data_IF_015101942792
#
_entry.id   IF_015101942792
#
_cell.length_a   1.000
_cell.length_b   1.000
_cell.length_c   1.000
_cell.angle_alpha   90.00
_cell.angle_beta   90.00
_cell.angle_gamma   90.00
#
_symmetry.space_group_name_H-M   'P 1'
#
loop_
_entity.id
_entity.type
_entity.pdbx_description
1 polymer ?
#
# COMPACT_ATOMS: atom_id res chain seq x y z
N UNK A 1 45.54 -5.56 -66.45
CA UNK A 1 44.67 -6.04 -67.53
C UNK A 1 43.31 -6.78 -67.38
N UNK A 2 42.58 -5.49 -67.68
CA UNK A 2 41.38 -5.78 -68.48
C UNK A 2 40.11 -6.71 -68.11
N UNK A 3 38.87 -6.72 -68.06
CA UNK A 3 37.90 -5.94 -68.64
C UNK A 3 36.66 -5.91 -68.42
N UNK A 4 36.00 -4.82 -68.11
CA UNK A 4 34.95 -4.79 -68.72
C UNK A 4 33.56 -6.24 -69.36
N UNK A 5 32.54 -5.74 -69.03
CA UNK A 5 31.23 -5.39 -69.73
C UNK A 5 30.12 -5.71 -68.79
N UNK A 6 29.35 -4.87 -68.81
CA UNK A 6 28.11 -4.85 -69.88
C UNK A 6 27.20 -5.59 -69.64
N UNK A 7 25.69 -4.71 -69.05
CA UNK A 7 24.19 -4.98 -69.76
C UNK A 7 23.12 -5.33 -69.00
N UNK A 8 22.84 -3.82 -69.30
CA UNK A 8 21.48 -4.37 -69.44
C UNK A 8 20.30 -4.12 -68.40
N UNK A 9 19.44 -3.27 -67.70
CA UNK A 9 17.67 -2.73 -67.57
C UNK A 9 16.87 -3.75 -68.05
N UNK A 10 16.19 -4.24 -67.44
CA UNK A 10 14.75 -4.50 -68.40
C UNK A 10 13.58 -3.79 -66.52
N UNK A 11 12.63 -2.87 -67.10
CA UNK A 11 11.80 -2.50 -65.90
C UNK A 11 10.95 -3.35 -66.26
N UNK A 12 9.69 -3.48 -65.19
CA UNK A 12 8.28 -3.86 -65.61
C UNK A 12 7.61 -3.54 -64.28
N UNK A 13 6.61 -2.47 -64.63
CA UNK A 13 5.55 -2.49 -63.52
C UNK A 13 4.74 -3.45 -63.14
N UNK A 14 4.39 -3.41 -62.20
CA UNK A 14 3.13 -3.35 -61.82
C UNK A 14 2.52 -3.60 -60.50
N UNK A 15 1.77 -2.77 -59.67
CA UNK A 15 0.45 -3.51 -58.83
C UNK A 15 0.74 -3.38 -57.54
N UNK A 16 0.73 -1.86 -56.79
CA UNK A 16 0.14 -2.22 -55.81
C UNK A 16 -1.89 -2.97 -55.80
N UNK A 17 -2.00 -2.74 -54.40
CA UNK A 17 -3.08 -2.91 -53.80
C UNK A 17 -2.96 -2.26 -52.51
N UNK A 18 -3.27 -0.70 -52.27
CA UNK A 18 -3.86 -0.90 -51.02
C UNK A 18 -4.49 -1.64 -50.03
N UNK A 19 -3.97 -1.48 -48.75
CA UNK A 19 -4.74 -1.81 -47.53
C UNK A 19 -4.53 -1.48 -46.51
N UNK A 20 -5.75 -0.50 -46.13
CA UNK A 20 -5.82 -0.14 -44.90
C UNK A 20 -5.47 -0.62 -43.76
N UNK A 21 -4.98 -0.15 -42.52
CA UNK A 21 -4.27 -0.67 -41.23
C UNK A 21 -5.72 -0.57 -40.47
N UNK A 22 -6.13 -2.14 -40.24
CA UNK A 22 -7.34 -2.16 -39.51
C UNK A 22 -7.00 -1.57 -37.74
N UNK A 23 -7.78 -0.32 -37.62
CA UNK A 23 -7.56 0.02 -36.41
C UNK A 23 -8.40 -0.77 -35.42
N UNK A 24 -7.68 -2.08 -34.78
CA UNK A 24 -8.88 -2.46 -33.22
C UNK A 24 -8.60 -1.38 -32.24
N UNK A 25 -9.58 -0.72 -32.12
CA UNK A 25 -9.91 -0.23 -31.21
C UNK A 25 -11.03 -1.04 -30.24
N UNK A 26 -9.97 -1.58 -29.74
CA UNK A 26 -10.44 -2.53 -27.81
C UNK A 26 -10.85 -1.03 -26.99
N UNK A 27 -11.45 -1.07 -26.57
CA UNK A 27 -12.17 0.01 -26.15
C UNK A 27 -12.09 -0.83 -24.84
N UNK A 28 -11.12 -1.07 -23.94
CA UNK A 28 -11.45 -1.44 -22.61
C UNK A 28 -12.37 -0.26 -22.14
N UNK A 29 -13.70 -0.73 -22.14
CA UNK A 29 -14.33 0.15 -20.99
C UNK A 29 -13.96 0.28 -19.38
N UNK A 30 -13.43 0.86 -19.00
CA UNK A 30 -13.09 1.56 -17.51
C UNK A 30 -14.86 1.41 -16.70
N UNK A 31 -14.93 0.05 -15.50
CA UNK A 31 -16.07 0.15 -14.93
C UNK A 31 -15.95 1.27 -13.69
N UNK A 32 -17.13 2.30 -13.92
CA UNK A 32 -16.59 3.65 -13.26
C UNK A 32 -16.60 3.54 -11.54
N UNK A 33 -15.47 3.88 -10.99
CA UNK A 33 -15.85 4.32 -9.65
C UNK A 33 -17.09 3.91 -8.73
N UNK A 34 -17.43 2.67 -7.84
CA UNK A 34 -18.21 2.74 -6.95
C UNK A 34 -17.53 4.17 -6.18
N UNK A 35 -18.70 4.90 -6.04
CA UNK A 35 -17.96 6.36 -5.15
C UNK A 35 -18.63 5.95 -3.85
N UNK A 36 -18.13 5.80 -2.39
CA UNK A 36 -18.24 5.31 -1.25
C UNK A 36 -19.95 5.87 -0.92
N UNK A 37 -20.79 4.83 -0.70
CA UNK A 37 -22.20 5.26 -0.21
C UNK A 37 -22.49 6.40 0.55
N UNK A 38 -23.38 7.11 0.88
CA UNK A 38 -23.51 7.67 1.92
C UNK A 38 -23.13 6.93 3.17
N UNK A 39 -23.94 5.88 3.23
CA UNK A 39 -24.11 5.35 4.30
C UNK A 39 -22.31 4.64 4.59
N UNK A 40 -21.74 4.80 3.93
CA UNK A 40 -20.45 4.41 4.69
C UNK A 40 -19.91 5.51 5.03
N UNK A 41 -19.60 6.61 4.42
CA UNK A 41 -19.33 8.18 4.84
C UNK A 41 -19.80 8.61 5.67
N UNK A 42 -21.04 8.00 6.59
CA UNK A 42 -21.57 8.13 7.85
C UNK A 42 -21.34 7.30 8.73
N UNK A 43 -20.53 5.84 8.34
CA UNK A 43 -20.00 4.98 9.38
C UNK A 43 -18.68 5.31 9.79
N UNK A 44 -18.13 5.72 9.02
CA UNK A 44 -16.64 6.15 8.60
C UNK A 44 -16.50 7.85 10.00
N UNK A 45 -17.69 8.14 9.66
CA UNK A 45 -17.16 9.88 10.25
C UNK A 45 -18.02 9.29 11.76
N UNK A 46 -18.83 8.38 12.02
CA UNK A 46 -19.13 7.99 13.15
C UNK A 46 -18.19 7.07 14.27
N UNK A 47 -17.46 6.57 13.00
CA UNK A 47 -15.96 5.99 14.46
C UNK A 47 -15.03 7.00 14.59
N UNK A 48 -14.89 8.19 13.96
CA UNK A 48 -14.06 9.09 13.81
C UNK A 48 -14.67 9.82 15.19
N UNK A 49 -15.79 10.40 15.05
CA UNK A 49 -16.24 11.28 16.84
C UNK A 49 -15.81 9.99 17.56
N UNK A 50 -16.34 8.78 17.79
CA UNK A 50 -15.92 7.78 18.71
C UNK A 50 -14.69 8.19 19.44
N UNK A 51 -13.85 8.26 18.66
CA UNK A 51 -12.04 8.81 18.81
C UNK A 51 -12.12 9.85 19.37
N UNK A 52 -12.81 10.91 18.78
CA UNK A 52 -13.08 12.54 19.88
C UNK A 52 -13.74 12.14 20.64
N UNK A 53 -14.61 11.66 21.42
CA UNK A 53 -15.06 11.11 22.55
C UNK A 53 -14.08 10.65 23.33
N UNK A 54 -13.37 9.53 22.91
CA UNK A 54 -12.65 9.10 23.72
C UNK A 54 -11.21 10.49 24.33
N UNK A 55 -11.04 11.28 23.28
CA UNK A 55 -9.82 12.16 23.66
C UNK A 55 -10.74 13.61 24.65
N UNK A 56 -11.70 13.67 23.82
CA UNK A 56 -12.59 14.56 25.28
C UNK A 56 -12.47 14.33 26.78
N UNK A 57 -13.40 12.93 26.85
CA UNK A 57 -13.97 13.09 27.70
C UNK A 57 -13.40 11.47 28.51
N UNK A 58 -12.67 10.84 28.08
CA UNK A 58 -11.82 9.41 28.40
C UNK A 58 -13.40 8.07 27.74
N UNK A 59 -14.21 8.67 27.47
CA UNK A 59 -15.38 7.83 27.41
C UNK A 59 -15.15 6.47 26.81
N UNK A 60 -15.59 5.80 28.59
CA UNK A 60 -15.46 4.08 28.34
C UNK A 60 -16.22 3.42 27.34
N UNK A 61 -17.67 3.96 26.84
CA UNK A 61 -18.85 3.91 26.36
C UNK A 61 -18.46 4.01 24.90
N UNK A 62 -17.74 5.02 24.55
CA UNK A 62 -17.08 4.94 23.19
C UNK A 62 -16.13 4.34 22.82
N UNK A 63 -14.94 4.10 23.87
CA UNK A 63 -14.01 3.23 23.21
C UNK A 63 -14.29 1.67 23.28
N UNK A 64 -15.55 0.86 23.73
CA UNK A 64 -15.88 -0.16 24.06
C UNK A 64 -16.90 -0.17 22.28
N UNK A 65 -17.36 0.57 22.07
CA UNK A 65 -17.99 0.50 20.52
C UNK A 65 -16.71 0.39 19.46
N UNK A 66 -15.27 1.47 20.03
CA UNK A 66 -14.80 1.14 18.55
C UNK A 66 -13.85 -0.09 19.16
N UNK A 67 -13.87 -0.19 19.67
CA UNK A 67 -13.08 -2.07 20.33
C UNK A 67 -13.38 -2.87 19.48
N UNK A 68 -15.30 -3.05 19.79
CA UNK A 68 -16.39 -4.36 19.20
C UNK A 68 -16.02 -3.93 17.59
N UNK A 69 -15.74 -2.79 16.98
CA UNK A 69 -15.83 -2.39 15.32
C UNK A 69 -14.18 -3.06 14.95
N UNK A 70 -13.06 -2.42 15.89
CA UNK A 70 -11.84 -3.08 15.14
C UNK A 70 -11.34 -4.04 15.87
N UNK A 71 -11.34 -4.72 17.07
CA UNK A 71 -10.84 -5.95 17.51
C UNK A 71 -10.44 -7.10 16.24
N UNK A 72 -11.86 -7.66 15.79
CA UNK A 72 -11.80 -8.34 15.23
C UNK A 72 -10.59 -8.58 13.35
N UNK A 73 -10.93 -7.21 13.18
CA UNK A 73 -10.62 -6.32 11.58
C UNK A 73 -9.09 -6.18 12.26
N UNK A 74 -8.58 -5.70 13.45
CA UNK A 74 -7.25 -5.96 13.37
C UNK A 74 -6.29 -7.40 13.65
N UNK A 75 -7.33 -7.93 14.84
CA UNK A 75 -6.69 -9.23 14.39
C UNK A 75 -6.40 -10.25 13.17
N UNK A 76 -7.49 -10.20 12.81
CA UNK A 76 -7.72 -10.76 10.79
C UNK A 76 -6.23 -10.10 10.36
N UNK A 77 -6.12 -8.65 10.02
CA UNK A 77 -5.09 -7.72 9.28
C UNK A 77 -3.58 -8.42 10.03
N UNK A 78 -3.25 -8.20 11.47
CA UNK A 78 -2.01 -9.23 11.88
C UNK A 78 -1.60 -10.24 11.31
N UNK A 79 -2.83 -11.08 11.93
CA UNK A 79 -2.58 -12.77 11.39
C UNK A 79 -1.90 -12.62 9.53
N UNK A 80 -2.75 -11.86 8.94
CA UNK A 80 -2.13 -11.30 7.20
C UNK A 80 -0.88 -11.35 7.12
N UNK A 81 -0.66 -10.52 8.10
CA UNK A 81 0.80 -9.87 8.15
C UNK A 81 2.13 -10.93 8.70
N UNK A 82 1.50 -12.32 9.43
CA UNK A 82 2.52 -13.47 9.82
C UNK A 82 2.39 -13.23 11.22
N UNK A 83 1.58 -12.75 12.07
CA UNK A 83 1.51 -13.26 13.32
C UNK A 83 0.21 -14.00 13.67
N UNK A 84 0.65 -14.84 14.89
CA UNK A 84 0.19 -15.78 15.15
C UNK A 84 -1.08 -15.79 15.93
N UNK A 85 -1.89 -16.70 16.02
CA UNK A 85 -3.34 -16.05 16.62
C UNK A 85 -3.38 -15.63 17.76
N UNK A 86 -2.36 -15.78 18.92
CA UNK A 86 -1.90 -14.87 20.50
C UNK A 86 -1.24 -13.82 20.24
N UNK A 87 0.04 -13.64 19.11
CA UNK A 87 0.82 -12.94 18.95
C UNK A 87 -0.51 -11.49 18.70
N UNK A 88 -1.20 -11.67 18.09
CA UNK A 88 -2.44 -11.15 17.27
C UNK A 88 -3.42 -10.52 18.08
N UNK A 89 -3.86 -10.92 19.37
CA UNK A 89 -4.45 -10.50 20.31
C UNK A 89 -3.84 -9.85 20.64
N UNK A 90 -2.48 -10.28 21.11
CA UNK A 90 -2.01 -9.06 22.27
C UNK A 90 -1.57 -8.20 21.45
N UNK A 91 -1.31 -7.67 20.07
CA UNK A 91 -1.00 -6.69 19.85
C UNK A 91 -2.72 -5.69 19.45
N UNK A 92 -3.50 -6.60 19.02
CA UNK A 92 -4.91 -5.28 18.97
C UNK A 92 -4.76 -5.00 20.78
N UNK A 93 -4.80 -5.70 22.05
CA UNK A 93 -4.67 -4.98 22.94
C UNK A 93 -3.84 -3.53 23.09
N UNK A 94 -2.92 -4.17 22.80
CA UNK A 94 -1.75 -3.36 22.61
C UNK A 94 -1.87 -1.93 21.83
N UNK A 95 -2.75 -2.62 21.04
CA UNK A 95 -2.77 -1.03 19.68
C UNK A 95 -4.27 -0.27 20.54
N UNK A 96 -5.31 -1.10 20.88
CA UNK A 96 -6.02 -0.21 21.49
C UNK A 96 -6.17 0.70 22.84
N UNK A 97 -4.69 -0.11 23.65
CA UNK A 97 -4.32 0.91 24.56
C UNK A 97 -3.53 2.10 24.22
N UNK A 98 -2.94 2.11 23.16
CA UNK A 98 -2.55 2.84 22.63
C UNK A 98 -3.60 4.12 22.03
N UNK A 99 -4.69 3.69 21.51
CA UNK A 99 -5.68 4.55 21.00
C UNK A 99 -6.44 5.23 21.82
N UNK A 100 -6.33 4.54 23.23
CA UNK A 100 -7.40 5.38 24.41
C UNK A 100 -6.36 6.36 24.88
N UNK A 101 -4.70 6.19 24.71
CA UNK A 101 -4.17 7.23 25.72
C UNK A 101 -3.61 8.02 24.50
N UNK A 102 -3.72 7.81 23.50
CA UNK A 102 -3.12 8.97 22.12
C UNK A 102 -4.65 9.74 21.52
N UNK A 103 -5.60 9.36 21.80
CA UNK A 103 -6.92 8.99 21.11
C UNK A 103 -7.02 11.15 20.81
N UNK A 104 -6.15 12.10 21.75
CA UNK A 104 -6.17 13.24 21.51
C UNK A 104 -4.97 13.92 20.46
N UNK A 105 -4.11 12.86 19.85
CA UNK A 105 -3.58 12.82 18.59
C UNK A 105 -4.34 12.76 17.35
N UNK A 106 -4.99 12.33 17.03
CA UNK A 106 -6.15 12.08 15.70
C UNK A 106 -6.76 13.16 15.23
N UNK A 107 -6.34 13.29 13.81
CA UNK A 107 -6.77 14.48 13.29
C UNK A 107 -7.72 13.82 12.15
N UNK A 108 -8.76 13.68 11.93
CA UNK A 108 -9.74 13.43 10.70
C UNK A 108 -9.97 14.22 9.74
N UNK A 109 -8.72 15.54 9.99
CA UNK A 109 -8.65 16.14 8.47
C UNK A 109 -7.57 15.56 8.16
N UNK A 110 -6.46 14.60 8.48
CA UNK A 110 -5.43 14.18 8.32
C UNK A 110 -5.58 12.70 7.86
N UNK A 111 -6.20 11.92 8.47
CA UNK A 111 -6.45 10.14 8.42
C UNK A 111 -7.64 10.24 8.88
N UNK A 112 -8.64 8.66 8.17
CA UNK A 112 -9.95 8.42 8.80
C UNK A 112 -9.32 7.59 9.71
N UNK A 113 -10.60 6.84 10.39
CA UNK A 113 -10.40 6.62 11.88
C UNK A 113 -9.75 5.42 11.44
N UNK A 114 -9.98 4.00 10.77
CA UNK A 114 -9.31 3.30 10.11
C UNK A 114 -7.53 3.15 9.88
N UNK A 115 -7.51 4.40 8.87
CA UNK A 115 -6.15 4.69 8.81
C UNK A 115 -5.41 4.95 9.96
N UNK A 116 -5.46 5.37 10.47
CA UNK A 116 -4.94 5.82 11.71
C UNK A 116 -4.87 4.52 12.77
N UNK A 117 -6.05 3.76 13.38
CA UNK A 117 -5.81 2.22 13.73
C UNK A 117 -4.96 1.53 13.11
N UNK A 118 -5.17 1.39 12.04
CA UNK A 118 -3.93 0.48 11.34
C UNK A 118 -2.69 0.79 11.25
N UNK A 119 -2.41 1.98 11.10
CA UNK A 119 -0.91 2.36 10.81
C UNK A 119 -0.46 2.20 12.38
N UNK A 120 -0.74 2.38 13.39
CA UNK A 120 -0.68 2.13 14.84
C UNK A 120 -0.62 0.22 14.79
N UNK A 121 -1.45 -0.27 14.56
CA UNK A 121 -1.41 -1.86 14.60
C UNK A 121 -0.08 -2.61 13.41
N UNK A 122 0.13 -2.02 12.58
CA UNK A 122 1.67 -2.18 11.79
C UNK A 122 2.89 -1.73 12.14
N UNK A 123 2.57 -0.09 12.89
CA UNK A 123 4.01 -0.13 13.23
C UNK A 123 4.14 -0.92 14.65
N UNK A 124 3.09 -1.10 16.00
CA UNK A 124 3.51 -2.19 16.62
C UNK A 124 4.02 -3.63 16.58
N UNK A 125 3.17 -4.13 15.22
CA UNK A 125 4.23 -5.20 14.86
C UNK A 125 5.15 -5.10 14.21
N UNK A 126 6.13 -4.18 13.34
CA UNK A 126 7.18 -4.03 12.82
C UNK A 126 8.43 -3.47 13.97
N UNK A 127 7.73 -2.93 14.98
CA UNK A 127 8.40 -2.94 16.81
C UNK A 127 8.53 -4.27 17.22
N UNK A 128 7.81 -5.60 17.27
CA UNK A 128 7.70 -7.01 17.57
C UNK A 128 8.99 -7.27 16.62
N UNK A 129 8.63 -7.40 15.44
CA UNK A 129 9.43 -8.11 14.74
C UNK A 129 10.84 -7.71 14.66
N UNK A 130 11.58 -6.16 14.82
CA UNK A 130 12.45 -6.18 15.64
C UNK A 130 13.09 -5.92 16.39
N UNK A 131 12.51 -5.99 17.85
CA UNK A 131 13.25 -6.79 18.92
C UNK A 131 13.12 -7.64 18.63
N UNK A 132 12.47 -9.11 18.20
CA UNK A 132 12.72 -10.20 17.94
C UNK A 132 13.99 -10.84 16.74
N UNK A 133 14.31 -9.57 16.06
CA UNK A 133 15.24 -10.14 14.64
C UNK A 133 16.89 -9.26 15.23
N UNK A 134 16.84 -8.56 16.51
CA UNK A 134 17.67 -7.45 17.05
C UNK A 134 17.09 -7.24 18.62
N UNK A 135 17.67 -8.41 19.51
CA UNK A 135 16.76 -7.88 20.72
C UNK A 135 18.18 -6.86 21.26
N UNK A 136 19.62 -6.56 21.10
CA UNK A 136 20.76 -5.90 21.80
C UNK A 136 20.07 -4.43 20.87
N UNK A 137 19.27 -4.03 20.17
CA UNK A 137 18.74 -2.57 19.97
C UNK A 137 17.83 -1.74 20.36
N UNK A 138 18.11 -0.68 21.16
CA UNK A 138 17.40 0.34 21.76
C UNK A 138 16.36 0.74 20.84
N UNK A 139 15.00 0.45 21.30
CA UNK A 139 13.73 0.67 20.67
C UNK A 139 13.85 2.41 20.54
N UNK A 140 14.06 3.03 20.95
CA UNK A 140 14.22 4.58 20.82
C UNK A 140 14.98 5.28 19.84
N UNK A 141 16.26 4.59 19.33
CA UNK A 141 16.83 4.73 18.33
C UNK A 141 16.48 5.78 17.26
N UNK A 142 16.62 7.12 17.16
CA UNK A 142 15.84 7.66 15.98
C UNK A 142 16.12 7.43 14.32
N UNK A 143 16.81 6.40 14.35
CA UNK A 143 17.37 5.43 12.78
C UNK A 143 15.87 4.79 12.30
N UNK A 144 15.36 3.96 13.36
CA UNK A 144 14.34 3.25 13.64
C UNK A 144 13.24 3.74 13.59
N UNK A 145 12.82 5.29 13.33
CA UNK A 145 11.57 5.99 13.06
C UNK A 145 11.46 5.46 11.29
N UNK A 146 10.17 5.11 11.17
CA UNK A 146 9.60 5.16 10.01
C UNK A 146 9.50 6.41 9.20
N UNK A 147 9.90 7.16 8.15
CA UNK A 147 9.75 7.98 7.41
C UNK A 147 8.14 7.88 7.08
N UNK A 148 7.17 8.56 7.21
CA UNK A 148 5.90 8.71 6.67
C UNK A 148 4.94 7.99 6.12
N UNK A 149 3.86 7.68 6.84
CA UNK A 149 2.27 7.27 6.80
C UNK A 149 2.15 6.93 4.75
N UNK A 150 2.09 5.28 4.79
CA UNK A 150 1.16 4.75 4.23
C UNK A 150 -0.16 4.13 4.22
N UNK A 151 -1.23 4.36 4.20
CA UNK A 151 -3.05 4.72 4.40
C UNK A 151 -3.08 3.30 4.01
N UNK A 152 -3.84 2.44 4.77
CA UNK A 152 -4.93 1.49 4.22
C UNK A 152 -5.96 2.04 5.03
N UNK A 153 -7.25 1.74 3.94
CA UNK A 153 -8.59 1.51 4.02
C UNK A 153 -9.30 0.17 4.34
N UNK A 154 -10.57 0.59 4.74
CA UNK A 154 -11.26 -0.61 5.53
C UNK A 154 -11.29 -2.07 4.79
N UNK A 155 -12.14 -2.64 5.91
CA UNK A 155 -12.31 -4.22 5.51
C UNK A 155 -13.38 -5.02 4.34
N UNK A 156 -14.23 -4.07 4.36
CA UNK A 156 -15.65 -4.33 3.20
C UNK A 156 -14.86 -4.19 2.21
N UNK A 157 -14.03 -2.93 1.98
CA UNK A 157 -13.40 -2.65 0.56
C UNK A 157 -12.21 -3.44 0.45
N UNK A 158 -12.10 -4.39 0.87
CA UNK A 158 -10.88 -4.77 1.40
C UNK A 158 -10.75 -6.11 0.15
N UNK A 159 -11.67 -6.52 -0.40
CA UNK A 159 -11.94 -7.95 -1.14
C UNK A 159 -11.72 -7.13 -2.32
N UNK A 160 -12.65 -5.74 -2.75
CA UNK A 160 -12.77 -5.59 -4.07
C UNK A 160 -11.01 -4.53 -4.51
N UNK A 161 -10.99 -3.75 -3.41
CA UNK A 161 -9.25 -3.19 -3.03
C UNK A 161 -8.57 -3.99 -3.60
N UNK A 162 -8.45 -5.71 -2.79
CA UNK A 162 -7.36 -6.45 -2.88
C UNK A 162 -6.98 -6.81 -4.71
N UNK A 163 -7.94 -6.50 -5.14
CA UNK A 163 -7.61 -6.78 -6.95
C UNK A 163 -6.96 -5.37 -7.78
N UNK A 164 -7.60 -4.52 -6.73
CA UNK A 164 -7.18 -2.88 -7.52
C UNK A 164 -5.93 -2.94 -6.94
N UNK A 165 -5.51 -3.14 -5.97
CA UNK A 165 -3.79 -2.62 -5.19
C UNK A 165 -3.24 -4.16 -6.38
N UNK A 166 -3.58 -5.34 -6.44
CA UNK A 166 -3.00 -6.27 -7.30
C UNK A 166 -2.78 -5.66 -8.49
N UNK A 167 -3.76 -5.18 -9.11
CA UNK A 167 -3.75 -4.64 -10.65
C UNK A 167 -2.77 -3.51 -10.58
N UNK A 168 -2.85 -2.34 -9.38
CA UNK A 168 -1.50 -1.54 -8.88
C UNK A 168 -0.65 -1.91 -8.81
N UNK A 169 -0.33 -2.93 -8.07
CA UNK A 169 0.85 -3.21 -8.20
C UNK A 169 1.84 -4.46 -9.39
N UNK A 170 0.90 -4.54 -9.83
CA UNK A 170 1.03 -5.27 -11.53
C UNK A 170 1.77 -4.29 -12.13
N UNK A 171 1.19 -2.66 -11.99
CA UNK A 171 2.09 -1.36 -13.27
C UNK A 171 3.37 -1.33 -12.48
N UNK A 172 3.80 -1.86 -11.56
CA UNK A 172 5.39 -1.70 -10.91
C UNK A 172 6.11 -2.89 -11.77
N UNK A 173 8.05 -2.66 -11.73
CA UNK A 173 8.62 -3.63 -12.29
C UNK A 173 8.72 -4.65 -11.18
N UNK A 174 9.36 -5.71 -11.65
CA UNK A 174 9.24 -6.70 -10.81
C UNK A 174 10.30 -6.66 -9.36
N UNK A 175 11.24 -6.04 -9.59
CA UNK A 175 12.27 -5.63 -8.85
C UNK A 175 11.63 -4.41 -7.60
N UNK A 176 10.64 -3.87 -7.85
CA UNK A 176 10.12 -2.72 -7.28
C UNK A 176 9.04 -3.59 -6.68
N UNK A 177 8.41 -4.24 -7.23
CA UNK A 177 7.29 -5.42 -6.18
C UNK A 177 8.41 -5.50 -5.35
N UNK A 178 8.96 -6.36 -5.08
CA UNK A 178 9.91 -7.36 -4.52
C UNK A 178 9.98 -6.23 -3.05
N UNK A 179 10.81 -4.82 -3.48
CA UNK A 179 11.36 -3.95 -2.70
C UNK A 179 9.94 -3.55 -2.14
N UNK A 180 9.14 -3.01 -2.09
CA UNK A 180 7.79 -3.08 -1.30
C UNK A 180 7.39 -4.42 -0.58
N UNK A 181 7.38 -5.37 -1.08
CA UNK A 181 7.23 -6.55 -0.40
C UNK A 181 7.65 -6.56 1.10
N UNK A 182 9.21 -6.28 1.11
CA UNK A 182 9.93 -6.59 1.94
C UNK A 182 9.73 -5.32 2.92
N UNK A 183 9.24 -3.97 2.42
CA UNK A 183 9.24 -2.63 3.52
C UNK A 183 7.51 -3.19 4.16
N UNK A 184 6.87 -3.61 3.49
CA UNK A 184 5.43 -4.16 3.92
C UNK A 184 4.59 -4.96 5.12
N UNK A 185 5.10 -6.02 3.78
CA UNK A 185 5.38 -7.41 5.01
C UNK A 185 6.02 -8.10 5.96
N UNK A 186 7.09 -7.83 5.36
CA UNK A 186 8.68 -8.12 6.06
C UNK A 186 8.80 -6.91 7.39
N UNK A 187 8.16 -5.65 7.14
CA UNK A 187 8.60 -4.58 8.23
C UNK A 187 10.07 -4.15 8.04
N UNK A 188 10.85 -4.56 6.82
CA UNK A 188 12.28 -4.08 6.79
C UNK A 188 12.94 -2.50 6.76
N UNK A 189 13.34 -2.31 7.53
CA UNK A 189 13.74 -0.93 7.39
C UNK A 189 14.52 -0.57 5.61
N UNK A 190 14.89 0.56 5.35
CA UNK A 190 15.49 0.48 3.85
C UNK A 190 17.22 0.08 4.01
N UNK A 191 17.59 0.08 5.24
CA UNK A 191 18.75 -0.71 5.64
C UNK A 191 19.06 -1.91 5.38
N UNK A 192 18.02 -2.32 5.97
CA UNK A 192 17.87 -4.25 5.91
C UNK A 192 17.82 -4.59 4.89
N UNK A 193 16.80 -3.76 3.98
CA UNK A 193 16.60 -4.20 2.40
C UNK A 193 18.02 -3.96 1.75
N UNK A 194 18.63 -2.59 1.69
CA UNK A 194 19.99 -2.62 1.26
C UNK A 194 21.35 -3.90 1.53
N UNK A 195 20.97 -4.24 2.54
CA UNK A 195 22.01 -5.21 3.73
C UNK A 195 21.24 -6.48 2.50
N UNK A 196 20.31 -7.02 2.36
CA UNK A 196 19.58 -8.01 1.85
C UNK A 196 19.72 -7.69 0.41
N UNK A 197 19.44 -7.00 -0.36
CA UNK A 197 19.37 -6.82 -2.12
C UNK A 197 20.02 -6.51 -2.74
N UNK A 198 21.96 -6.16 -1.79
CA UNK A 198 22.93 -5.62 -2.08
C UNK A 198 22.99 -4.47 -2.73
N UNK A 199 21.89 -3.69 -2.77
CA UNK A 199 21.35 -2.09 -3.39
C UNK A 199 22.01 -1.11 -2.44
N UNK A 200 22.51 -0.14 -2.81
CA UNK A 200 22.93 0.87 -2.35
C UNK A 200 21.90 1.64 -1.28
N UNK A 201 21.72 2.13 -0.28
CA UNK A 201 21.03 2.48 0.31
C UNK A 201 19.85 3.74 -0.24
N UNK A 202 20.45 4.73 -1.11
CA UNK A 202 20.12 5.73 -1.90
C UNK A 202 19.00 4.86 -2.71
N UNK A 203 19.79 3.76 -3.59
CA UNK A 203 18.70 3.44 -4.34
C UNK A 203 17.65 2.62 -4.07
N UNK A 204 17.75 1.59 -3.05
CA UNK A 204 16.24 1.31 -1.86
C UNK A 204 15.37 2.59 -1.72
N UNK A 205 15.98 3.33 -1.61
CA UNK A 205 15.06 4.83 -0.92
C UNK A 205 14.73 5.57 -1.85
N UNK A 206 14.91 5.58 -3.33
CA UNK A 206 14.75 5.94 -4.40
C UNK A 206 13.74 5.25 -5.18
N UNK A 207 13.85 4.13 -4.97
CA UNK A 207 13.29 2.75 -5.38
C UNK A 207 11.68 2.67 -4.99
N UNK A 208 11.53 2.98 -3.70
CA UNK A 208 10.50 2.44 -2.91
C UNK A 208 9.73 3.69 -3.21
N UNK A 209 10.59 5.41 -3.28
CA UNK A 209 9.45 6.87 -3.21
C UNK A 209 8.72 6.27 -4.42
N UNK A 210 9.64 5.99 -5.37
CA UNK A 210 8.91 6.27 -6.84
C UNK A 210 7.16 5.06 -7.12
N UNK A 211 7.86 3.58 -6.43
CA UNK A 211 6.59 2.93 -5.85
C UNK A 211 5.39 3.07 -5.61
N UNK A 212 5.65 4.06 -4.54
CA UNK A 212 4.88 4.70 -3.91
C UNK A 212 4.09 5.82 -4.64
N UNK A 213 5.15 6.57 -5.41
CA UNK A 213 4.44 7.41 -6.29
C UNK A 213 3.38 6.78 -7.24
N UNK A 214 4.46 5.84 -7.89
CA UNK A 214 3.33 5.10 -8.97
C UNK A 214 1.98 4.19 -8.47
N UNK A 215 1.78 4.13 -7.55
CA UNK A 215 1.17 2.93 -6.69
C UNK A 215 -0.02 4.25 -6.32
N UNK A 216 0.01 4.86 -5.86
CA UNK A 216 -0.58 6.25 -5.32
C UNK A 216 -1.71 6.77 -6.74
N UNK A 217 -0.70 6.78 -7.83
CA UNK A 217 -1.22 7.50 -9.25
C UNK A 217 -1.99 6.47 -9.54
N UNK A 218 -1.93 5.31 -9.93
CA UNK A 218 -2.64 3.93 -9.88
C UNK A 218 -3.76 3.97 -9.73
N UNK A 219 -3.78 3.81 -7.73
CA UNK A 219 -4.99 4.11 -7.32
C UNK A 219 -5.96 5.22 -7.35
N UNK A 220 -5.07 6.42 -7.07
CA UNK A 220 -5.95 7.72 -7.23
C UNK A 220 -6.10 8.04 -8.76
N UNK A 221 -5.02 7.73 -9.41
CA UNK A 221 -5.58 8.25 -11.13
C UNK A 221 -7.08 7.54 -11.85
N UNK A 222 -7.40 6.62 -11.24
CA UNK A 222 -9.26 6.70 -11.55
C UNK A 222 -10.28 7.39 -11.08
N UNK A 223 -9.86 8.55 -11.06
CA UNK A 223 -10.83 9.55 -10.58
C UNK A 223 -11.38 10.09 -11.78
#
# INVERSE_FOLDING_TARGET
MAGTSSGRSVDVKSGAPDTPPTTNKSATQSKPRKKLSPADKTAMSALATLIEDIAAHKSKAAFKKLFEYFAPRLKGYLMRLGSSEAQAEELVQDVMLTVWRKAALFDRRKAAASTWLFTIARNRRIDILRREKYPELDPEDPALVPDEEVQPDDAVIMAERKAEVQSAMATLPEEQVELVKLAFYKGWSHSEIAKETGLPLGTVKSRLRLSFTRLKVALDGKV
#
